data_IF_793321794976
#
_entry.id   IF_793321794976
#
_cell.length_a   1.000
_cell.length_b   1.000
_cell.length_c   1.000
_cell.angle_alpha   90.00
_cell.angle_beta   90.00
_cell.angle_gamma   90.00
#
_symmetry.space_group_name_H-M   'P 1'
#
loop_
_entity.id
_entity.type
_entity.pdbx_description
1 polymer ?
#
# COMPACT_ATOMS: atom_id res chain seq x y z
N UNK A 1 42.74 41.83 -116.49
CA UNK A 1 42.10 40.82 -115.64
C UNK A 1 41.33 39.83 -116.09
N UNK A 2 41.23 38.68 -115.71
CA UNK A 2 40.13 38.13 -116.00
C UNK A 2 39.68 37.50 -114.21
N UNK A 3 38.61 37.57 -114.73
CA UNK A 3 37.84 37.33 -112.70
C UNK A 3 38.11 36.17 -112.36
N UNK A 4 38.79 36.49 -111.25
CA UNK A 4 39.32 34.98 -110.20
C UNK A 4 39.24 35.48 -109.00
N UNK A 5 38.84 34.75 -108.00
CA UNK A 5 38.48 34.65 -106.58
C UNK A 5 39.83 35.57 -105.51
N UNK A 6 39.03 36.35 -105.02
CA UNK A 6 39.53 37.32 -104.07
C UNK A 6 40.02 38.51 -104.85
N UNK A 7 40.00 39.04 -105.47
CA UNK A 7 40.06 39.77 -106.51
C UNK A 7 39.08 41.32 -106.25
N UNK A 8 37.76 41.15 -105.14
CA UNK A 8 37.17 41.97 -104.47
C UNK A 8 36.04 42.23 -105.07
N UNK A 9 35.94 41.77 -106.05
CA UNK A 9 34.51 41.71 -107.11
C UNK A 9 33.60 41.07 -107.27
N UNK A 10 32.43 40.37 -106.46
CA UNK A 10 31.45 39.78 -106.95
C UNK A 10 31.08 39.50 -108.15
N UNK A 11 31.32 38.57 -109.12
CA UNK A 11 30.78 38.57 -110.57
C UNK A 11 29.70 37.64 -110.85
N UNK A 12 28.38 38.02 -110.56
CA UNK A 12 26.67 37.27 -110.50
C UNK A 12 26.98 35.85 -111.74
N UNK A 13 27.64 36.05 -112.26
CA UNK A 13 27.54 34.65 -113.00
C UNK A 13 28.83 33.67 -113.12
N UNK A 14 29.77 33.90 -112.59
CA UNK A 14 30.86 33.00 -112.09
C UNK A 14 31.05 32.61 -110.50
N UNK A 15 30.93 33.52 -109.58
CA UNK A 15 30.98 33.28 -108.46
C UNK A 15 29.72 33.77 -107.52
N UNK A 16 30.30 33.00 -106.27
CA UNK A 16 28.78 32.95 -105.08
C UNK A 16 29.28 33.91 -104.36
N UNK A 17 30.24 34.26 -104.05
CA UNK A 17 31.16 35.39 -103.23
C UNK A 17 32.84 35.78 -103.43
N UNK A 18 33.06 37.07 -103.19
CA UNK A 18 34.29 37.50 -103.00
C UNK A 18 34.77 38.30 -102.02
N UNK A 19 35.89 37.65 -101.09
CA UNK A 19 36.29 38.77 -100.29
C UNK A 19 37.78 39.26 -99.90
N UNK A 20 37.95 39.71 -101.08
CA UNK A 20 39.21 40.00 -101.65
C UNK A 20 40.68 39.51 -100.93
N UNK A 21 40.98 38.04 -100.52
CA UNK A 21 41.60 37.33 -100.12
C UNK A 21 41.98 35.86 -100.21
N UNK A 22 42.53 34.96 -100.16
CA UNK A 22 42.96 33.36 -100.15
C UNK A 22 42.60 32.83 -99.29
N UNK A 23 42.14 33.46 -97.87
CA UNK A 23 41.89 32.60 -96.65
C UNK A 23 40.64 31.39 -97.34
N UNK A 24 40.17 30.31 -96.30
CA UNK A 24 39.27 29.44 -96.68
C UNK A 24 38.56 29.88 -94.91
N UNK A 25 38.92 30.11 -94.54
CA UNK A 25 38.03 30.34 -92.87
C UNK A 25 37.61 31.77 -92.32
N UNK A 26 37.08 32.11 -93.93
CA UNK A 26 36.00 33.27 -93.56
C UNK A 26 34.86 33.22 -94.49
N UNK A 27 34.50 34.04 -94.93
CA UNK A 27 32.79 34.13 -95.66
C UNK A 27 32.63 33.50 -96.96
N UNK A 28 34.26 33.40 -97.72
CA UNK A 28 34.25 32.82 -98.99
C UNK A 28 35.43 31.83 -99.35
N UNK A 29 35.42 30.88 -100.37
CA UNK A 29 36.63 30.20 -99.74
C UNK A 29 37.74 30.30 -101.02
N UNK A 30 38.56 29.76 -101.44
CA UNK A 30 39.33 29.96 -102.53
C UNK A 30 38.67 29.46 -103.68
N UNK A 31 37.86 28.97 -103.80
CA UNK A 31 36.71 28.14 -105.55
C UNK A 31 35.75 28.96 -105.49
N UNK A 32 35.74 30.25 -104.57
CA UNK A 32 34.42 31.78 -104.84
C UNK A 32 33.28 30.68 -104.71
N UNK A 33 33.37 29.64 -103.35
CA UNK A 33 31.93 29.64 -103.33
C UNK A 33 31.73 29.90 -101.38
N UNK A 34 30.61 29.94 -101.60
CA UNK A 34 30.32 30.09 -100.16
C UNK A 34 30.68 29.41 -98.95
N UNK A 35 31.85 30.05 -98.01
CA UNK A 35 31.94 28.81 -96.57
C UNK A 35 30.57 28.43 -95.90
N UNK A 36 30.32 27.88 -96.00
CA UNK A 36 28.77 27.41 -95.64
C UNK A 36 28.96 26.38 -94.51
N UNK A 37 28.07 26.16 -92.87
CA UNK A 37 28.45 24.74 -92.19
C UNK A 37 27.72 23.40 -92.56
N UNK A 38 28.61 22.79 -92.17
CA UNK A 38 28.46 21.88 -92.98
C UNK A 38 29.38 21.42 -94.27
N UNK A 39 30.50 22.39 -94.23
CA UNK A 39 31.31 22.02 -95.84
C UNK A 39 32.40 21.09 -95.29
N UNK A 40 32.70 21.47 -94.32
CA UNK A 40 34.32 20.89 -93.76
C UNK A 40 35.25 22.04 -93.10
N UNK A 41 35.35 22.98 -93.45
CA UNK A 41 36.17 24.27 -93.47
C UNK A 41 35.40 25.14 -92.28
N UNK A 42 35.78 25.53 -91.62
CA UNK A 42 35.08 26.11 -90.34
C UNK A 42 35.28 27.86 -91.05
N UNK A 43 33.97 28.64 -90.56
CA UNK A 43 34.04 30.27 -90.87
C UNK A 43 34.30 30.64 -89.69
N UNK A 44 35.49 31.02 -89.12
CA UNK A 44 36.01 31.76 -87.53
C UNK A 44 35.02 33.10 -87.30
N UNK A 45 34.53 33.59 -88.29
CA UNK A 45 33.22 34.70 -87.98
C UNK A 45 31.76 34.19 -87.84
N UNK A 46 31.48 32.96 -87.94
CA UNK A 46 29.81 32.55 -87.89
C UNK A 46 30.15 31.20 -87.27
N UNK A 47 30.66 30.43 -87.07
CA UNK A 47 31.41 28.97 -86.93
C UNK A 47 31.89 28.74 -85.73
N UNK A 48 31.67 27.98 -84.85
CA UNK A 48 32.56 27.55 -83.65
C UNK A 48 33.48 26.38 -84.07
N UNK A 49 32.91 25.65 -85.11
CA UNK A 49 33.32 24.18 -85.67
C UNK A 49 32.73 23.59 -86.66
N UNK A 50 33.27 22.85 -87.69
CA UNK A 50 32.75 22.58 -88.84
C UNK A 50 33.67 21.16 -88.83
N UNK A 51 32.93 20.22 -89.46
CA UNK A 51 33.33 18.65 -89.47
C UNK A 51 32.52 18.01 -90.77
N UNK A 52 31.81 18.48 -91.51
CA UNK A 52 31.56 18.66 -92.91
C UNK A 52 30.95 17.34 -92.66
N UNK A 53 30.15 17.21 -92.01
CA UNK A 53 28.72 16.36 -91.68
C UNK A 53 27.68 17.06 -91.56
N UNK A 54 26.57 16.02 -91.34
CA UNK A 54 25.08 16.80 -90.53
C UNK A 54 24.87 16.23 -89.58
N UNK A 55 25.61 14.84 -89.27
CA UNK A 55 25.38 14.23 -87.60
C UNK A 55 25.54 15.38 -86.68
N UNK A 56 24.25 15.58 -85.51
CA UNK A 56 24.29 16.46 -84.63
C UNK A 56 24.80 15.87 -82.68
N UNK A 57 25.40 14.39 -82.86
CA UNK A 57 25.56 13.77 -81.91
C UNK A 57 27.24 13.77 -81.39
N UNK A 58 27.83 14.61 -82.38
CA UNK A 58 29.39 14.79 -82.37
C UNK A 58 30.01 15.96 -81.30
N UNK A 59 31.28 15.78 -81.55
CA UNK A 59 31.50 17.66 -80.97
C UNK A 59 31.22 18.65 -82.28
N UNK A 60 30.94 18.47 -83.24
CA UNK A 60 30.35 19.45 -83.92
C UNK A 60 29.26 19.42 -84.38
N UNK A 61 28.14 19.47 -84.11
CA UNK A 61 26.79 19.27 -84.71
C UNK A 61 26.30 20.16 -86.41
N UNK A 62 25.31 19.52 -86.80
CA UNK A 62 25.10 20.06 -88.02
C UNK A 62 24.55 21.43 -87.87
N UNK A 63 24.58 22.61 -86.64
CA UNK A 63 24.84 24.19 -86.78
C UNK A 63 25.78 24.38 -86.62
N UNK A 64 27.01 24.19 -86.36
CA UNK A 64 28.01 24.65 -86.65
C UNK A 64 28.89 25.81 -85.39
N UNK A 65 28.40 25.16 -84.07
CA UNK A 65 28.29 25.05 -83.22
C UNK A 65 29.14 24.34 -82.38
N UNK A 66 29.87 24.56 -81.11
CA UNK A 66 30.31 23.76 -80.24
C UNK A 66 29.44 23.05 -79.48
N UNK A 67 28.72 21.85 -79.35
CA UNK A 67 27.76 21.46 -78.66
C UNK A 67 27.95 21.23 -77.21
N UNK A 68 27.17 21.12 -76.75
CA UNK A 68 27.60 21.46 -74.89
C UNK A 68 25.77 20.83 -74.56
N UNK A 69 26.05 19.91 -73.42
CA UNK A 69 24.53 19.50 -72.43
C UNK A 69 23.88 20.71 -71.97
N UNK A 70 22.27 20.74 -72.39
CA UNK A 70 21.68 21.58 -72.58
C UNK A 70 20.95 22.27 -73.66
N UNK A 71 21.88 21.96 -74.74
CA UNK A 71 21.81 22.69 -76.51
C UNK A 71 20.37 21.35 -77.13
N UNK A 72 20.04 20.38 -76.48
CA UNK A 72 18.82 19.41 -77.27
C UNK A 72 19.80 18.31 -78.17
N UNK A 73 21.12 18.29 -78.07
CA UNK A 73 21.40 17.12 -78.39
C UNK A 73 22.58 16.11 -77.86
N UNK A 74 21.77 14.93 -77.58
CA UNK A 74 22.78 13.99 -76.22
C UNK A 74 23.63 13.66 -77.75
N UNK A 75 24.81 13.14 -77.19
CA UNK A 75 25.90 12.92 -76.89
C UNK A 75 26.08 11.97 -75.83
N UNK A 76 26.05 10.44 -76.66
CA UNK A 76 26.36 9.42 -76.15
C UNK A 76 27.47 8.60 -75.00
N UNK A 77 29.05 9.19 -75.85
CA UNK A 77 29.84 9.36 -74.94
C UNK A 77 30.30 10.22 -73.79
N UNK A 78 29.21 11.27 -73.78
CA UNK A 78 29.78 12.26 -72.44
C UNK A 78 28.28 12.69 -71.73
N UNK A 79 26.98 11.67 -72.27
CA UNK A 79 25.73 13.14 -71.62
C UNK A 79 24.97 11.64 -71.37
N UNK A 80 24.42 11.43 -70.42
CA UNK A 80 23.33 10.79 -70.27
C UNK A 80 22.06 11.66 -70.74
N UNK A 81 21.45 12.28 -70.57
CA UNK A 81 19.97 13.00 -70.87
C UNK A 81 20.95 14.33 -72.22
N UNK A 82 20.05 14.90 -72.13
CA UNK A 82 20.19 16.33 -73.18
C UNK A 82 18.80 16.75 -73.51
N UNK A 83 18.00 17.87 -72.69
CA UNK A 83 16.56 18.26 -72.57
C UNK A 83 16.41 19.65 -73.74
N UNK A 84 18.19 20.16 -74.03
CA UNK A 84 17.98 21.30 -74.53
C UNK A 84 17.12 22.51 -73.85
N UNK A 85 17.23 22.39 -72.53
CA UNK A 85 17.58 23.84 -71.77
C UNK A 85 18.72 23.51 -70.47
N UNK A 86 18.71 24.66 -69.73
CA UNK A 86 19.38 24.95 -68.67
C UNK A 86 18.95 25.16 -67.20
N UNK A 87 17.75 24.39 -67.05
CA UNK A 87 17.36 23.96 -66.03
C UNK A 87 18.06 22.62 -64.91
N UNK A 88 18.38 23.03 -63.72
CA UNK A 88 19.01 22.06 -63.10
C UNK A 88 17.65 20.65 -62.06
N UNK A 89 16.47 21.36 -62.11
CA UNK A 89 15.04 20.81 -61.21
C UNK A 89 14.58 20.02 -62.18
N UNK A 90 15.05 19.31 -63.34
CA UNK A 90 13.95 18.64 -64.30
C UNK A 90 15.05 17.10 -64.13
N UNK A 91 14.73 16.68 -65.50
CA UNK A 91 15.34 15.10 -65.45
C UNK A 91 16.62 15.17 -65.82
N UNK A 92 17.31 15.84 -66.34
CA UNK A 92 18.95 16.32 -67.02
C UNK A 92 19.27 17.09 -66.31
N UNK A 93 20.51 17.03 -65.36
CA UNK A 93 21.03 18.21 -64.87
C UNK A 93 22.64 18.37 -65.56
N UNK A 94 22.18 20.16 -65.55
CA UNK A 94 23.06 20.42 -66.58
C UNK A 94 24.21 21.08 -65.90
N UNK A 95 24.03 21.04 -64.73
CA UNK A 95 25.13 21.19 -63.37
C UNK A 95 25.53 20.23 -63.17
N UNK A 96 25.14 18.91 -63.75
CA UNK A 96 25.96 17.84 -63.59
C UNK A 96 26.53 16.98 -64.60
N UNK A 97 27.03 18.03 -65.77
CA UNK A 97 27.14 17.78 -67.06
C UNK A 97 26.02 16.52 -67.90
N UNK A 98 24.49 16.79 -67.56
CA UNK A 98 24.07 15.96 -68.46
C UNK A 98 23.93 14.81 -68.34
N UNK A 99 23.28 14.87 -66.61
CA UNK A 99 23.50 13.22 -65.82
C UNK A 99 21.62 13.67 -66.15
N UNK A 100 21.10 12.33 -65.59
CA UNK A 100 20.43 11.70 -64.82
C UNK A 100 19.63 12.72 -63.25
N UNK A 101 18.85 13.50 -62.68
CA UNK A 101 18.93 13.40 -61.28
C UNK A 101 18.77 12.57 -60.69
N UNK A 102 19.51 12.06 -59.45
CA UNK A 102 18.89 11.36 -58.30
C UNK A 102 19.00 11.65 -57.10
N UNK A 103 18.71 11.16 -56.24
CA UNK A 103 19.11 11.27 -54.89
C UNK A 103 20.08 11.70 -54.39
N UNK A 104 20.49 12.55 -53.89
CA UNK A 104 21.62 12.95 -53.35
C UNK A 104 23.08 13.40 -53.84
N UNK A 105 22.65 14.03 -55.46
CA UNK A 105 23.03 14.13 -56.55
C UNK A 105 22.97 16.03 -56.35
N UNK A 106 22.42 16.41 -55.00
CA UNK A 106 22.52 17.94 -54.71
C UNK A 106 21.36 18.55 -56.06
N UNK A 107 20.48 18.35 -56.54
CA UNK A 107 19.28 18.44 -57.33
C UNK A 107 18.50 17.81 -57.02
N UNK A 108 17.12 18.59 -56.74
CA UNK A 108 15.46 18.25 -56.60
C UNK A 108 14.83 18.27 -57.64
N UNK A 109 14.38 17.31 -58.40
CA UNK A 109 13.73 17.01 -59.56
C UNK A 109 12.50 17.57 -59.52
N UNK A 110 11.85 18.30 -60.10
CA UNK A 110 10.19 18.97 -59.85
C UNK A 110 9.49 18.08 -60.84
N UNK A 111 10.34 17.28 -62.12
CA UNK A 111 9.39 16.85 -63.10
C UNK A 111 8.22 16.17 -62.38
N UNK A 112 7.57 15.75 -64.13
CA UNK A 112 6.34 14.66 -63.63
C UNK A 112 7.14 13.61 -64.72
N UNK A 113 7.81 13.00 -64.78
CA UNK A 113 8.08 11.70 -65.54
C UNK A 113 7.19 10.70 -64.28
N UNK A 114 6.52 9.86 -65.11
CA UNK A 114 5.77 8.37 -64.02
C UNK A 114 6.83 7.56 -63.91
N UNK A 115 8.28 7.01 -64.42
CA UNK A 115 8.78 6.09 -64.83
C UNK A 115 10.02 5.86 -64.34
N UNK A 116 10.39 7.46 -63.84
CA UNK A 116 11.44 8.11 -62.47
C UNK A 116 10.86 7.75 -61.03
N UNK A 117 11.24 7.36 -60.54
CA UNK A 117 11.13 8.01 -58.84
C UNK A 117 11.31 9.42 -58.46
N UNK A 118 9.90 9.88 -58.76
CA UNK A 118 9.74 11.26 -57.83
C UNK A 118 10.52 11.30 -56.45
N UNK A 119 11.55 11.73 -56.24
CA UNK A 119 12.77 12.27 -55.29
C UNK A 119 11.77 13.74 -54.50
N UNK A 120 11.02 13.71 -53.30
CA UNK A 120 10.62 14.63 -52.59
C UNK A 120 11.45 15.33 -52.31
N UNK A 121 12.79 15.42 -51.93
CA UNK A 121 14.06 16.17 -51.24
C UNK A 121 15.21 15.42 -52.16
N UNK A 122 16.29 16.41 -51.96
CA UNK A 122 17.51 15.63 -51.98
C UNK A 122 18.42 15.83 -50.54
N UNK A 123 18.86 14.52 -50.67
CA UNK A 123 19.36 14.18 -48.62
C UNK A 123 20.99 14.62 -48.77
N UNK A 124 20.97 14.59 -49.99
CA UNK A 124 22.88 15.09 -50.01
C UNK A 124 23.61 15.04 -48.63
N UNK A 125 22.90 13.59 -48.17
CA UNK A 125 24.14 12.78 -46.76
C UNK A 125 23.34 11.80 -46.82
N UNK A 126 23.48 11.22 -45.62
CA UNK A 126 23.14 9.55 -44.88
C UNK A 126 22.58 9.48 -43.85
N UNK A 127 21.77 10.20 -43.34
CA UNK A 127 20.91 10.69 -42.25
C UNK A 127 19.56 10.83 -42.56
N UNK A 128 18.47 9.61 -42.23
CA UNK A 128 17.45 9.80 -42.00
C UNK A 128 16.41 10.37 -40.73
N UNK A 129 17.59 11.69 -40.06
CA UNK A 129 17.10 12.24 -38.78
C UNK A 129 17.14 13.35 -38.86
N UNK A 130 17.20 13.89 -40.41
CA UNK A 130 16.93 15.51 -40.98
C UNK A 130 15.68 15.62 -41.67
N UNK A 131 15.29 16.26 -42.51
CA UNK A 131 14.32 16.54 -43.46
C UNK A 131 13.89 15.84 -44.75
N UNK A 132 15.05 14.93 -45.05
CA UNK A 132 15.23 13.63 -46.14
C UNK A 132 15.89 12.81 -45.58
N UNK A 133 14.85 11.63 -46.08
CA UNK A 133 15.26 10.13 -45.98
C UNK A 133 16.78 9.95 -47.07
N UNK A 134 17.63 9.15 -46.61
CA UNK A 134 18.85 8.41 -47.91
C UNK A 134 18.01 8.21 -48.76
N UNK A 135 16.20 8.06 -48.96
CA UNK A 135 15.93 7.40 -50.07
C UNK A 135 14.58 8.22 -50.40
N UNK A 136 15.63 9.62 -50.33
CA UNK A 136 15.03 10.94 -51.14
C UNK A 136 13.29 10.80 -50.71
N UNK A 137 12.70 10.41 -49.64
CA UNK A 137 11.16 10.84 -49.15
C UNK A 137 11.64 11.65 -47.97
N UNK A 138 10.55 12.29 -47.89
CA UNK A 138 10.34 13.44 -46.62
C UNK A 138 10.49 12.59 -45.78
N UNK A 139 10.95 12.92 -44.30
CA UNK A 139 11.07 12.31 -42.78
C UNK A 139 9.74 13.23 -42.63
N UNK A 140 8.64 12.12 -42.01
CA UNK A 140 7.62 12.76 -41.62
C UNK A 140 6.82 11.90 -40.47
N UNK A 141 6.16 12.32 -39.66
CA UNK A 141 5.48 11.51 -38.57
C UNK A 141 4.70 10.17 -39.24
N UNK A 142 5.34 9.19 -38.38
CA UNK A 142 4.74 7.70 -38.46
C UNK A 142 5.60 7.11 -39.77
N UNK A 143 7.24 7.09 -39.67
CA UNK A 143 7.25 6.76 -40.88
C UNK A 143 8.80 5.96 -40.42
N UNK A 144 8.85 5.69 -39.04
CA UNK A 144 10.08 5.29 -38.74
C UNK A 144 11.11 5.56 -38.38
N UNK A 145 11.42 7.25 -38.95
CA UNK A 145 12.33 8.19 -38.15
C UNK A 145 12.35 9.02 -37.66
N UNK A 146 12.80 9.43 -37.02
CA UNK A 146 12.66 10.78 -35.93
C UNK A 146 13.69 11.72 -36.41
N UNK A 147 12.81 12.90 -36.80
CA UNK A 147 13.32 14.09 -37.69
C UNK A 147 13.69 15.02 -36.60
N UNK A 148 14.74 15.28 -36.19
CA UNK A 148 15.74 15.87 -35.10
C UNK A 148 14.92 17.31 -35.24
N UNK A 149 14.53 17.76 -33.90
CA UNK A 149 14.29 18.82 -33.97
C UNK A 149 12.92 19.43 -34.25
N UNK A 150 12.01 18.56 -35.03
CA UNK A 150 10.74 18.66 -35.33
C UNK A 150 9.90 17.85 -34.55
N UNK A 151 10.29 16.63 -34.52
CA UNK A 151 9.73 15.66 -34.12
C UNK A 151 10.09 15.20 -32.22
N UNK A 152 9.29 15.13 -31.83
CA UNK A 152 9.51 14.28 -30.40
C UNK A 152 10.15 12.71 -30.43
N UNK A 153 8.68 12.05 -30.98
CA UNK A 153 9.22 10.42 -31.43
C UNK A 153 8.70 10.52 -32.47
N UNK A 154 8.68 9.22 -33.33
CA UNK A 154 8.58 8.30 -34.11
C UNK A 154 8.33 6.80 -33.68
N UNK A 155 6.81 5.91 -33.85
CA UNK A 155 7.04 4.85 -33.62
C UNK A 155 6.20 4.03 -35.23
N UNK A 156 7.07 4.29 -36.22
CA UNK A 156 6.62 3.92 -37.62
C UNK A 156 5.52 4.03 -38.23
N UNK A 157 4.10 4.12 -37.05
CA UNK A 157 2.95 4.72 -37.85
C UNK A 157 1.75 5.45 -37.29
N UNK A 158 0.89 5.62 -37.65
CA UNK A 158 -0.19 6.97 -37.06
C UNK A 158 -1.46 6.16 -36.60
N UNK A 159 -1.25 5.18 -35.92
CA UNK A 159 -1.91 4.70 -34.82
C UNK A 159 -1.78 5.13 -33.83
N UNK A 160 -2.90 5.52 -32.69
CA UNK A 160 -3.02 6.14 -31.39
C UNK A 160 -2.49 4.86 -30.44
N UNK A 161 -1.85 4.88 -30.03
CA UNK A 161 -1.85 4.34 -28.45
C UNK A 161 -0.57 3.57 -28.46
N UNK A 162 0.22 3.45 -29.28
CA UNK A 162 1.74 2.18 -29.66
C UNK A 162 2.85 2.68 -29.60
N UNK A 163 3.11 4.09 -29.02
CA UNK A 163 4.27 4.40 -28.29
C UNK A 163 4.39 6.22 -28.55
N UNK A 164 3.98 6.85 -29.85
CA UNK A 164 3.90 8.32 -30.71
C UNK A 164 2.60 8.24 -30.96
N UNK A 165 2.13 9.48 -30.83
CA UNK A 165 0.71 10.24 -31.62
C UNK A 165 0.69 10.51 -33.21
N UNK A 166 -0.13 11.09 -33.50
CA UNK A 166 -0.12 11.47 -34.97
C UNK A 166 0.05 12.90 -35.41
N UNK A 167 0.53 13.62 -34.25
CA UNK A 167 1.38 15.00 -33.87
C UNK A 167 3.11 14.64 -33.83
N UNK A 168 3.27 13.58 -33.68
CA UNK A 168 4.48 12.91 -33.13
C UNK A 168 4.75 13.78 -32.13
N UNK A 169 3.74 13.64 -30.86
CA UNK A 169 4.25 13.86 -29.57
C UNK A 169 4.25 12.67 -28.66
N UNK A 170 5.06 12.22 -27.63
CA UNK A 170 5.04 11.30 -26.61
C UNK A 170 3.93 11.05 -26.14
N UNK A 171 3.28 10.17 -26.05
CA UNK A 171 1.91 9.21 -25.53
C UNK A 171 2.27 8.90 -23.81
N UNK A 172 2.86 9.88 -23.10
CA UNK A 172 3.33 10.12 -21.67
C UNK A 172 2.56 10.64 -21.17
N UNK A 173 2.42 9.52 -19.96
CA UNK A 173 1.52 9.86 -18.30
C UNK A 173 2.01 11.09 -17.85
N UNK A 174 1.44 11.73 -16.98
CA UNK A 174 2.19 12.68 -16.31
C UNK A 174 2.73 14.06 -16.81
N UNK A 175 2.26 14.38 -18.30
CA UNK A 175 2.06 15.76 -18.93
C UNK A 175 1.21 16.74 -18.84
N UNK A 176 0.19 16.49 -17.93
CA UNK A 176 -0.56 17.54 -17.51
C UNK A 176 -1.88 17.14 -18.26
N UNK A 177 -1.84 16.21 -19.47
CA UNK A 177 -3.12 16.33 -20.23
C UNK A 177 -3.67 15.09 -20.30
N UNK A 178 -5.04 14.70 -19.70
CA UNK A 178 -6.09 13.39 -19.40
C UNK A 178 -6.53 13.01 -21.20
N UNK A 179 -6.02 12.19 -21.61
CA UNK A 179 -6.29 11.35 -23.13
C UNK A 179 -7.18 9.96 -22.87
N UNK A 180 -8.15 10.60 -22.94
CA UNK A 180 -9.11 9.57 -22.51
C UNK A 180 -9.25 8.52 -24.07
N UNK A 181 -8.89 9.04 -25.06
CA UNK A 181 -9.27 8.17 -26.16
C UNK A 181 -7.79 7.52 -26.37
N UNK A 182 -6.94 7.43 -25.65
CA UNK A 182 -5.25 6.42 -25.20
C UNK A 182 -5.60 5.56 -24.31
N UNK A 183 -6.71 5.29 -23.68
CA UNK A 183 -6.87 4.47 -22.33
C UNK A 183 -6.62 5.00 -21.06
N UNK A 184 -5.95 6.58 -21.23
CA UNK A 184 -5.61 7.02 -20.41
C UNK A 184 -6.91 7.80 -19.62
N UNK A 185 -7.15 7.23 -18.36
CA UNK A 185 -8.28 7.76 -17.11
C UNK A 185 -8.00 8.97 -16.27
N UNK A 186 -7.01 9.48 -16.38
CA UNK A 186 -6.28 10.33 -15.41
C UNK A 186 -5.24 11.11 -16.22
N UNK A 187 -4.46 12.61 -15.91
CA UNK A 187 -3.05 13.15 -15.57
C UNK A 187 -3.24 14.30 -15.32
N UNK A 188 -2.27 14.06 -14.02
CA UNK A 188 -1.88 14.93 -13.43
C UNK A 188 -0.25 15.85 -13.24
N UNK A 189 0.08 15.89 -14.37
CA UNK A 189 1.14 16.58 -14.56
C UNK A 189 2.53 15.92 -13.68
N UNK A 190 2.42 14.45 -13.33
CA UNK A 190 4.08 14.46 -12.63
C UNK A 190 4.00 12.72 -12.74
N UNK A 191 4.72 11.87 -11.94
CA UNK A 191 5.02 11.07 -12.02
C UNK A 191 5.29 10.21 -10.76
N UNK A 192 4.10 10.34 -9.53
CA UNK A 192 4.08 9.47 -8.50
C UNK A 192 2.66 8.85 -8.39
N UNK A 193 2.93 7.67 -7.95
CA UNK A 193 1.63 6.68 -7.44
C UNK A 193 1.08 6.79 -6.55
N UNK A 194 1.28 7.89 -5.27
CA UNK A 194 0.67 7.90 -4.52
C UNK A 194 -0.16 8.94 -4.23
N UNK A 195 -0.44 10.31 -5.39
CA UNK A 195 -1.68 10.95 -5.47
C UNK A 195 -2.84 10.40 -6.45
N UNK A 196 -3.61 10.93 -6.96
CA UNK A 196 -4.93 10.70 -7.29
C UNK A 196 -4.57 10.12 -8.87
N UNK A 197 -3.48 10.16 -9.33
CA UNK A 197 -3.38 9.58 -10.74
C UNK A 197 -1.97 8.27 -10.55
N UNK A 198 -2.36 7.40 -10.88
CA UNK A 198 -1.07 6.78 -11.16
C UNK A 198 0.06 6.81 -12.36
N UNK A 199 1.11 6.46 -12.11
CA UNK A 199 2.22 6.64 -13.25
C UNK A 199 1.97 5.94 -14.54
N UNK A 200 0.66 4.91 -14.32
CA UNK A 200 -0.15 3.95 -15.68
C UNK A 200 -0.80 5.14 -16.24
N UNK A 201 -1.14 5.87 -15.82
CA UNK A 201 -1.90 7.45 -15.89
C UNK A 201 -3.72 6.31 -15.64
N UNK A 202 -3.45 5.62 -14.76
CA UNK A 202 -5.13 5.12 -14.21
C UNK A 202 -5.26 5.99 -13.01
N UNK A 203 -6.88 6.06 -12.79
CA UNK A 203 -7.19 6.59 -11.62
C UNK A 203 -6.67 5.67 -10.06
N UNK A 204 -6.38 6.42 -9.69
CA UNK A 204 -5.90 5.73 -7.98
C UNK A 204 -7.34 4.96 -7.16
N UNK A 205 -7.12 4.22 -7.41
CA UNK A 205 -8.24 3.20 -6.45
C UNK A 205 -7.71 2.29 -4.92
N UNK A 206 -8.40 1.78 -4.13
CA UNK A 206 -8.13 0.87 -3.11
C UNK A 206 -7.85 -0.28 -3.88
N UNK A 207 -6.64 -0.90 -3.34
CA UNK A 207 -6.11 -2.84 -3.74
C UNK A 207 -5.12 -2.23 -4.64
N UNK A 208 -4.69 -1.08 -5.54
CA UNK A 208 -3.75 -1.30 -6.78
C UNK A 208 -2.32 -1.23 -6.35
N UNK A 209 -1.59 -1.28 -4.70
CA UNK A 209 -0.79 -1.42 -4.62
C UNK A 209 -0.32 0.18 -4.10
N UNK A 210 -0.64 1.33 -3.86
CA UNK A 210 0.11 2.50 -3.68
C UNK A 210 -1.26 2.84 -2.51
N UNK A 211 -0.44 3.49 -1.46
CA UNK A 211 -1.40 4.53 -0.79
C UNK A 211 -1.64 5.43 -0.74
N UNK A 212 -2.74 6.06 -1.24
CA UNK A 212 -3.02 7.38 -2.10
C UNK A 212 -4.20 8.50 -0.36
N UNK A 213 -3.32 9.23 -0.34
CA UNK A 213 -3.98 10.41 1.14
C UNK A 213 -4.93 11.12 0.52
N UNK A 214 -4.90 11.90 -0.72
CA UNK A 214 -5.48 12.06 -1.43
C UNK A 214 -7.33 11.50 -1.93
N UNK A 215 -7.36 10.05 -1.58
CA UNK A 215 -8.58 9.30 -1.62
C UNK A 215 -9.07 9.28 -0.36
N UNK A 216 -8.38 10.01 0.91
CA UNK A 216 -8.73 9.39 2.26
C UNK A 216 -8.21 7.82 2.64
N UNK A 217 -7.22 7.12 1.92
CA UNK A 217 -6.75 5.67 2.06
C UNK A 217 -6.19 6.04 3.13
N UNK A 218 -6.07 4.84 4.02
CA UNK A 218 -5.23 4.90 5.32
C UNK A 218 -4.11 3.23 5.28
N UNK A 219 -4.27 2.35 4.34
CA UNK A 219 -3.56 1.64 4.09
C UNK A 219 -4.24 0.80 2.49
N UNK A 220 -3.27 0.15 2.10
CA UNK A 220 -3.42 -0.58 0.67
C UNK A 220 -2.52 -2.26 0.77
N UNK A 221 -3.82 -3.11 0.27
CA UNK A 221 -2.93 -4.38 0.43
C UNK A 221 -2.83 -5.26 -0.57
N UNK A 222 -2.89 -4.39 -1.78
CA UNK A 222 -2.30 -4.32 -3.27
C UNK A 222 -4.19 -5.92 -3.33
N UNK A 223 -5.56 -5.84 -3.17
CA UNK A 223 -6.31 -6.14 -3.19
C UNK A 223 -7.64 -5.42 -2.73
N UNK A 224 -8.85 -5.87 -3.18
CA UNK A 224 -10.06 -6.03 -2.01
C UNK A 224 -10.64 -6.59 -1.38
N UNK A 225 -10.22 -7.67 -1.01
CA UNK A 225 -10.45 -8.59 0.25
C UNK A 225 -10.84 -7.79 1.74
N UNK A 226 -12.02 -8.71 2.28
CA UNK A 226 -12.07 -8.11 3.48
C UNK A 226 -11.78 -8.92 4.29
N UNK A 227 -10.88 -8.53 5.20
CA UNK A 227 -9.94 -9.29 6.66
C UNK A 227 -8.71 -9.54 6.39
N UNK A 228 -7.72 -9.40 5.11
CA UNK A 228 -6.73 -9.86 5.12
C UNK A 228 -5.68 -8.35 5.25
N UNK A 229 -6.14 -7.13 5.68
CA UNK A 229 -5.26 -5.83 6.17
C UNK A 229 -5.62 -5.02 5.78
N UNK A 230 -6.71 -4.82 4.77
CA UNK A 230 -6.99 -3.48 4.47
C UNK A 230 -8.77 -3.69 3.85
N UNK A 231 -9.33 -3.15 4.17
CA UNK A 231 -10.65 -3.07 3.72
C UNK A 231 -11.00 -3.06 2.48
N UNK A 232 -12.39 -2.75 1.68
CA UNK A 232 -12.30 -2.53 0.50
C UNK A 232 -12.58 -0.83 0.18
N UNK A 233 -12.82 -0.15 1.18
CA UNK A 233 -12.44 1.54 1.57
C UNK A 233 -11.38 1.78 1.72
N UNK A 234 -10.41 0.70 1.89
CA UNK A 234 -8.95 1.29 2.26
C UNK A 234 -8.55 2.12 3.65
N UNK A 235 -9.29 1.07 4.71
CA UNK A 235 -9.15 1.67 6.01
C UNK A 235 -8.92 -0.04 6.92
N UNK A 236 -7.52 0.70 7.54
CA UNK A 236 -7.16 -0.33 8.25
C UNK A 236 -8.40 -1.56 9.15
N UNK A 237 -7.65 -2.26 8.73
CA UNK A 237 -8.45 -3.72 9.44
C UNK A 237 -7.97 -4.08 10.78
N UNK A 238 -7.19 -3.45 11.37
CA UNK A 238 -6.43 -3.30 12.89
C UNK A 238 -7.46 -2.97 13.89
N UNK A 239 -7.51 -3.82 14.77
CA UNK A 239 -7.98 -3.91 16.21
C UNK A 239 -7.01 -2.38 16.72
N UNK A 240 -7.89 -1.36 17.48
CA UNK A 240 -7.40 -0.61 18.16
C UNK A 240 -7.11 0.97 17.64
N UNK A 241 -7.53 1.06 15.93
CA UNK A 241 -7.68 2.26 15.70
C UNK A 241 -8.83 3.38 15.78
N UNK A 242 -9.54 2.78 16.57
CA UNK A 242 -10.39 3.49 17.05
C UNK A 242 -12.28 3.73 16.44
N UNK A 243 -12.28 2.67 15.55
CA UNK A 243 -13.11 2.31 14.56
C UNK A 243 -13.90 0.97 15.11
N UNK A 244 -14.72 0.81 15.57
CA UNK A 244 -15.29 -0.47 15.77
C UNK A 244 -16.12 -1.24 14.38
N UNK A 245 -15.67 -2.06 13.71
CA UNK A 245 -15.90 -2.75 12.76
C UNK A 245 -16.66 -4.07 12.56
N UNK A 246 -17.72 -4.29 12.87
CA UNK A 246 -18.33 -5.89 13.89
C UNK A 246 -18.36 -6.86 12.18
N UNK A 247 -18.60 -6.07 11.22
CA UNK A 247 -19.10 -6.98 10.22
C UNK A 247 -17.31 -7.76 9.69
N UNK A 248 -15.95 -7.24 10.09
CA UNK A 248 -14.62 -7.58 10.31
C UNK A 248 -14.72 -8.77 11.28
N UNK A 249 -15.71 -8.75 12.32
CA UNK A 249 -15.06 -10.01 13.33
C UNK A 249 -14.87 -9.38 14.74
N UNK A 250 -14.57 -8.00 14.56
CA UNK A 250 -14.02 -7.20 15.75
C UNK A 250 -15.38 -6.90 16.96
N UNK A 251 -15.40 -7.42 17.73
CA UNK A 251 -16.59 -7.36 18.93
C UNK A 251 -15.95 -5.73 19.68
N UNK A 252 -15.25 -5.13 19.81
CA UNK A 252 -14.99 -4.00 20.68
C UNK A 252 -13.75 -3.26 19.35
N UNK A 253 -13.67 -2.12 19.55
CA UNK A 253 -12.48 -0.93 19.19
C UNK A 253 -12.16 -0.23 20.15
N UNK A 254 -11.42 0.14 21.17
CA UNK A 254 -10.84 1.14 21.86
C UNK A 254 -9.77 2.26 21.52
N UNK A 255 -9.77 1.94 20.40
CA UNK A 255 -8.46 2.98 19.92
C UNK A 255 -7.31 2.91 20.32
N UNK A 256 -7.03 1.92 21.10
CA UNK A 256 -5.61 1.77 21.01
C UNK A 256 -4.97 -0.02 21.11
N UNK A 257 -3.85 -0.47 20.95
CA UNK A 257 -3.14 -1.84 21.22
C UNK A 257 -2.88 -2.16 22.52
N UNK A 258 -3.21 -1.63 23.95
CA UNK A 258 -3.23 -1.77 25.50
C UNK A 258 -4.37 -3.36 25.26
N UNK A 259 -3.72 -4.17 26.20
CA UNK A 259 -4.47 -5.33 25.79
C UNK A 259 -5.87 -5.77 27.08
N UNK A 260 -5.35 -4.76 27.87
CA UNK A 260 -5.96 -4.66 28.93
C UNK A 260 -6.34 -3.50 29.92
N UNK A 261 -7.93 -2.92 28.62
CA UNK A 261 -8.46 -1.88 29.12
C UNK A 261 -9.68 -1.88 28.36
N UNK A 262 -10.80 -1.61 27.32
CA UNK A 262 -11.55 -1.57 26.81
C UNK A 262 -12.18 -2.82 26.26
N UNK A 263 -11.01 -3.08 25.29
CA UNK A 263 -10.73 -4.22 24.43
C UNK A 263 -9.78 -4.42 24.49
N UNK A 264 -9.52 -6.34 23.98
CA UNK A 264 -8.33 -6.66 24.16
C UNK A 264 -7.59 -6.79 22.87
N UNK A 265 -6.40 -6.79 22.42
CA UNK A 265 -5.45 -6.66 21.20
C UNK A 265 -6.01 -7.02 20.05
N UNK A 266 -6.67 -8.36 20.24
CA UNK A 266 -7.46 -8.84 19.03
C UNK A 266 -9.24 -8.74 18.69
N UNK A 267 -9.48 -7.00 19.12
CA UNK A 267 -10.80 -6.88 19.15
C UNK A 267 -11.72 -7.89 19.84
N UNK A 268 -11.44 -8.57 20.63
CA UNK A 268 -12.67 -9.48 21.31
C UNK A 268 -12.97 -8.56 23.05
N UNK A 269 -13.99 -8.69 23.29
CA UNK A 269 -14.05 -7.76 24.73
C UNK A 269 -13.39 -9.02 25.75
N UNK A 270 -13.30 -8.11 27.08
CA UNK A 270 -12.63 -8.79 27.72
C UNK A 270 -13.49 -9.70 28.84
N UNK A 271 -13.06 -11.03 29.18
CA UNK A 271 -13.92 -12.13 29.31
C UNK A 271 -13.27 -12.44 30.94
N UNK A 272 -14.26 -12.37 32.17
CA UNK A 272 -13.67 -13.02 33.40
C UNK A 272 -13.18 -14.55 32.91
N UNK A 273 -12.34 -15.07 33.57
CA UNK A 273 -11.77 -15.74 33.89
C UNK A 273 -11.31 -16.39 32.11
N UNK A 274 -10.02 -15.71 32.15
CA UNK A 274 -9.02 -16.08 30.62
C UNK A 274 -7.84 -15.71 30.80
N UNK A 275 -7.22 -15.26 32.27
CA UNK A 275 -6.15 -15.41 33.20
C UNK A 275 -5.51 -13.95 33.09
N UNK A 276 -6.44 -12.79 32.26
CA UNK A 276 -6.27 -11.55 32.51
C UNK A 276 -6.84 -10.74 33.12
N UNK A 277 -6.36 -9.82 34.08
CA UNK A 277 -7.58 -8.95 34.82
C UNK A 277 -7.85 -7.75 33.42
N UNK A 278 -8.78 -7.51 32.91
CA UNK A 278 -9.10 -6.65 32.09
C UNK A 278 -9.66 -5.58 32.89
N UNK A 279 -9.42 -3.87 31.95
CA UNK A 279 -10.26 -2.95 32.87
C UNK A 279 -11.27 -2.70 33.78
N UNK A 280 -12.40 -3.89 33.31
CA UNK A 280 -13.55 -3.66 33.97
C UNK A 280 -13.69 -4.75 35.29
N UNK A 281 -12.49 -5.56 35.33
CA UNK A 281 -12.75 -6.86 36.13
C UNK A 281 -11.99 -6.84 37.28
N UNK A 282 -12.63 -6.91 38.71
CA UNK A 282 -11.74 -6.98 39.80
C UNK A 282 -10.74 -7.89 40.06
N UNK A 283 -11.39 -8.99 39.78
CA UNK A 283 -9.97 -10.26 39.81
C UNK A 283 -10.17 -11.18 38.66
N UNK A 284 -9.26 -12.01 38.36
CA UNK A 284 -9.82 -13.01 37.08
C UNK A 284 -8.80 -14.22 37.80
N UNK A 285 -9.25 -15.16 37.77
CA UNK A 285 -8.28 -16.71 38.44
C UNK A 285 -8.78 -17.99 37.25
N UNK A 286 -8.38 -17.26 35.90
CA UNK A 286 -8.64 -18.06 34.47
C UNK A 286 -9.62 -19.23 35.04
N UNK A 287 -10.65 -19.20 34.93
CA UNK A 287 -11.42 -19.49 34.93
C UNK A 287 -12.72 -18.76 35.55
N UNK A 288 -13.97 -19.49 34.82
CA UNK A 288 -15.73 -18.97 35.18
C UNK A 288 -16.26 -19.78 36.01
N UNK A 289 -15.07 -20.46 36.43
CA UNK A 289 -16.39 -21.23 38.22
C UNK A 289 -16.13 -20.32 38.98
N UNK A 290 -16.83 -20.70 39.84
CA UNK A 290 -17.45 -20.12 41.03
C UNK A 290 -16.87 -20.73 42.40
N UNK A 291 -16.32 -20.33 43.46
CA UNK A 291 -15.70 -20.70 44.73
C UNK A 291 -14.57 -21.02 44.37
N UNK A 292 -13.67 -20.29 43.42
CA UNK A 292 -12.17 -20.60 43.47
C UNK A 292 -11.55 -19.24 43.37
N UNK A 293 -11.76 -18.25 43.97
CA UNK A 293 -11.41 -17.04 43.79
C UNK A 293 -11.72 -15.91 43.17
N UNK A 294 -12.32 -16.81 41.78
CA UNK A 294 -12.72 -14.85 41.51
C UNK A 294 -14.41 -15.79 40.25
N UNK A 295 -15.37 -14.66 40.79
CA UNK A 295 -16.53 -15.32 40.23
C UNK A 295 -16.73 -15.04 38.80
N UNK A 296 -17.44 -15.97 38.31
CA UNK A 296 -17.81 -15.56 37.05
C UNK A 296 -18.35 -13.80 36.12
N UNK A 297 -18.40 -12.81 37.02
CA UNK A 297 -18.71 -11.72 36.82
C UNK A 297 -17.68 -11.00 37.53
N UNK A 298 -16.20 -11.68 37.53
CA UNK A 298 -15.44 -10.45 37.79
C UNK A 298 -15.23 -10.04 39.13
N UNK A 299 -15.96 -10.84 40.14
CA UNK A 299 -16.03 -10.09 41.55
C UNK A 299 -15.29 -11.24 42.54
N UNK A 300 -14.68 -10.61 43.53
CA UNK A 300 -13.81 -11.59 44.34
C UNK A 300 -14.89 -12.20 45.29
N UNK A 301 -14.19 -13.13 45.43
CA UNK A 301 -15.03 -14.28 46.20
C UNK A 301 -14.24 -14.42 47.72
N UNK A 302 -14.46 -13.45 48.27
CA UNK A 302 -13.72 -13.42 49.51
C UNK A 302 -14.82 -13.03 50.66
N UNK A 303 -14.99 -13.37 51.84
CA UNK A 303 -15.53 -13.32 52.93
C UNK A 303 -14.73 -11.77 53.50
N UNK A 304 -15.64 -10.93 53.95
CA UNK A 304 -15.39 -9.58 54.43
C UNK A 304 -15.37 -8.24 53.22
N UNK A 305 -15.68 -8.56 51.96
CA UNK A 305 -15.60 -7.77 50.90
C UNK A 305 -17.18 -6.97 50.96
N UNK A 306 -18.16 -6.64 51.92
CA UNK A 306 -18.84 -6.28 51.38
C UNK A 306 -20.17 -6.51 50.58
N UNK A 307 -20.02 -7.96 49.96
CA UNK A 307 -20.44 -8.12 49.09
C UNK A 307 -21.25 -9.59 49.17
N UNK A 308 -22.38 -9.57 49.48
CA UNK A 308 -22.99 -11.01 50.35
C UNK A 308 -23.04 -11.75 48.98
N UNK A 309 -22.47 -12.82 48.85
CA UNK A 309 -22.91 -14.22 48.13
C UNK A 309 -23.38 -15.54 48.72
N UNK A 310 -24.35 -15.38 48.28
CA UNK A 310 -25.18 -16.57 49.02
C UNK A 310 -24.93 -17.57 48.40
N UNK A 311 -24.50 -17.65 46.83
CA UNK A 311 -24.57 -18.69 45.95
C UNK A 311 -23.50 -19.57 45.47
N UNK A 312 -21.92 -18.96 46.37
CA UNK A 312 -20.79 -19.42 46.92
C UNK A 312 -20.92 -19.60 48.58
N UNK A 313 -22.11 -20.34 48.95
CA UNK A 313 -22.12 -20.79 50.66
C UNK A 313 -21.98 -19.57 51.09
N UNK A 314 -21.36 -18.02 51.29
CA UNK A 314 -21.58 -17.39 52.28
C UNK A 314 -22.85 -17.42 53.12
N UNK A 315 -22.80 -16.70 54.33
CA UNK A 315 -24.65 -16.47 54.27
C UNK A 315 -24.40 -15.34 55.24
N UNK A 316 -23.43 -14.41 55.35
CA UNK A 316 -23.44 -13.21 55.89
C UNK A 316 -21.82 -12.48 55.10
N UNK A 317 -22.01 -11.49 54.83
CA UNK A 317 -20.87 -10.61 54.43
C UNK A 317 -20.96 -9.19 55.26
N UNK A 318 -20.41 -8.67 55.55
CA UNK A 318 -20.55 -7.43 56.49
C UNK A 318 -18.97 -6.42 55.90
N UNK A 319 -18.83 -6.50 55.48
CA UNK A 319 -17.54 -6.06 54.53
C UNK A 319 -16.36 -5.13 55.59
N UNK A 320 -15.79 -6.01 56.82
CA UNK A 320 -14.57 -6.83 57.18
C UNK A 320 -14.17 -7.51 57.64
N UNK A 321 -13.45 -7.58 58.85
CA UNK A 321 -12.25 -9.00 58.81
C UNK A 321 -12.12 -9.28 60.61
N UNK A 322 -13.53 -8.57 60.89
CA UNK A 322 -13.52 -9.12 62.70
C UNK A 322 -14.50 -9.87 63.05
N UNK A 323 -14.13 -11.12 63.48
CA UNK A 323 -14.88 -12.31 63.79
C UNK A 323 -15.84 -12.22 64.59
N UNK A 324 -15.97 -10.65 65.74
CA UNK A 324 -17.05 -10.60 66.91
C UNK A 324 -17.90 -10.08 66.97
N UNK A 325 -18.24 -9.84 65.32
CA UNK A 325 -19.36 -9.04 65.36
C UNK A 325 -20.57 -10.28 64.68
N UNK A 326 -21.95 -9.35 63.83
CA UNK A 326 -22.61 -10.58 63.20
C UNK A 326 -22.58 -11.45 61.86
N UNK A 327 -21.05 -11.13 61.37
CA UNK A 327 -20.52 -12.37 60.67
C UNK A 327 -19.06 -12.59 60.33
N UNK A 328 -18.73 -13.60 60.51
CA UNK A 328 -17.84 -14.37 61.01
C UNK A 328 -16.80 -14.08 59.63
N UNK A 329 -15.59 -14.06 59.75
CA UNK A 329 -14.29 -14.23 58.35
C UNK A 329 -14.35 -15.10 57.34
N UNK A 330 -15.21 -16.77 57.71
CA UNK A 330 -15.57 -17.63 57.48
C UNK A 330 -16.86 -17.43 56.84
N UNK A 331 -17.68 -16.44 56.69
CA UNK A 331 -19.02 -15.96 55.94
C UNK A 331 -19.80 -16.86 56.65
N UNK A 332 -20.00 -17.61 57.59
CA UNK A 332 -21.18 -17.69 58.86
C UNK A 332 -21.35 -16.91 59.75
N UNK A 333 -22.39 -16.93 59.95
CA UNK A 333 -23.28 -16.17 61.25
C UNK A 333 -22.64 -16.93 62.37
N UNK A 334 -22.57 -16.20 63.38
CA UNK A 334 -22.31 -16.52 65.28
C UNK A 334 -23.42 -17.69 65.51
N UNK A 335 -23.50 -18.83 65.48
CA UNK A 335 -24.18 -19.40 66.20
C UNK A 335 -23.97 -20.45 67.59
N UNK A 336 -25.25 -20.22 68.36
CA UNK A 336 -24.54 -20.59 69.51
C UNK A 336 -24.65 -22.46 69.60
N UNK A 337 -23.44 -22.71 70.21
CA UNK A 337 -23.56 -24.12 70.19
C UNK A 337 -22.49 -24.68 68.96
N UNK A 338 -21.64 -24.14 68.49
CA UNK A 338 -20.54 -24.04 67.34
C UNK A 338 -18.87 -24.19 67.80
N UNK A 339 -18.85 -24.42 68.96
CA UNK A 339 -17.57 -24.71 69.49
C UNK A 339 -16.99 -23.03 69.41
N UNK A 340 -17.31 -22.35 69.00
CA UNK A 340 -16.88 -20.75 68.95
C UNK A 340 -17.74 -19.91 69.84
N UNK A 341 -16.49 -19.15 70.91
CA UNK A 341 -17.37 -18.28 71.63
C UNK A 341 -17.36 -16.44 70.82
N UNK A 342 -18.35 -16.06 70.85
CA UNK A 342 -18.80 -14.86 69.77
C UNK A 342 -18.99 -13.80 70.77
N UNK A 343 -17.82 -12.97 71.51
CA UNK A 343 -17.97 -12.01 72.30
C UNK A 343 -18.24 -10.55 71.74
N UNK A 344 -19.21 -10.02 72.09
CA UNK A 344 -20.50 -9.77 73.12
C UNK A 344 -21.44 -10.38 73.46
N UNK A 345 -22.05 -11.39 72.25
CA UNK A 345 -22.83 -12.23 72.20
C UNK A 345 -22.86 -13.60 72.82
N UNK A 346 -22.08 -13.67 72.94
CA UNK A 346 -21.74 -15.51 73.44
C UNK A 346 -21.16 -15.12 74.91
N UNK A 347 -21.28 -15.66 75.93
CA UNK A 347 -20.47 -15.40 76.83
C UNK A 347 -19.76 -17.06 77.23
N UNK A 348 -20.49 -18.11 76.63
CA UNK A 348 -19.85 -19.31 76.45
C UNK A 348 -19.89 -19.99 74.77
N UNK A 349 -19.37 -21.11 74.98
CA UNK A 349 -19.87 -22.22 73.81
C UNK A 349 -19.18 -23.33 73.97
N UNK A 350 -19.91 -24.55 74.03
CA UNK A 350 -19.31 -25.41 74.93
C UNK A 350 -19.79 -27.03 73.09
N UNK A 351 -19.46 -26.51 72.54
CA UNK A 351 -19.90 -27.03 70.71
C UNK A 351 -21.30 -27.74 70.69
N UNK A 352 -22.07 -27.60 71.64
CA UNK A 352 -23.83 -27.97 71.32
C UNK A 352 -25.13 -27.34 71.96
N UNK A 353 -26.06 -28.00 72.07
CA UNK A 353 -27.19 -27.08 72.68
C UNK A 353 -27.95 -27.72 73.73
N UNK A 354 -26.96 -28.67 74.18
CA UNK A 354 -28.12 -29.73 75.73
C UNK A 354 -27.38 -28.94 76.67
N UNK A 355 -28.65 -28.88 77.54
CA UNK A 355 -28.69 -28.52 78.84
C UNK A 355 -27.81 -29.10 80.02
N UNK A 356 -27.12 -28.85 80.69
CA UNK A 356 -26.01 -29.16 81.83
C UNK A 356 -24.75 -29.68 81.31
N UNK A 357 -24.27 -28.92 80.10
CA UNK A 357 -23.04 -30.12 79.99
C UNK A 357 -21.89 -28.58 79.95
N UNK A 358 -22.35 -27.39 80.41
CA UNK A 358 -21.70 -26.71 80.61
C UNK A 358 -21.80 -24.81 79.92
N UNK A 359 -22.72 -25.04 78.98
CA UNK A 359 -23.47 -24.02 78.15
C UNK A 359 -24.63 -24.01 77.87
N UNK A 360 -25.39 -22.98 77.98
CA UNK A 360 -26.88 -23.26 77.94
C UNK A 360 -27.23 -22.91 76.42
N UNK A 361 -28.57 -23.83 75.83
CA UNK A 361 -28.84 -23.03 74.70
C UNK A 361 -29.17 -22.18 74.24
N UNK A 362 -28.76 -20.66 74.76
CA UNK A 362 -28.78 -19.35 74.88
C UNK A 362 -27.33 -19.07 74.80
N UNK A 363 -26.49 -19.82 74.86
CA UNK A 363 -25.23 -19.05 74.59
C UNK A 363 -24.59 -18.13 76.39
N UNK A 364 -25.33 -18.25 77.37
CA UNK A 364 -25.16 -17.86 78.53
C UNK A 364 -24.83 -19.02 79.43
N UNK A 365 -23.73 -18.93 80.52
CA UNK A 365 -23.20 -19.60 81.65
C UNK A 365 -24.19 -20.60 81.78
N UNK A 366 -24.61 -21.84 82.43
CA UNK A 366 -25.66 -22.65 82.92
C UNK A 366 -25.70 -22.36 84.14
N UNK A 367 -26.61 -21.59 84.86
CA UNK A 367 -27.05 -21.56 86.42
C UNK A 367 -26.88 -23.17 87.14
N UNK A 368 -25.46 -23.52 87.27
CA UNK A 368 -25.79 -24.65 87.94
C UNK A 368 -26.72 -24.88 89.61
N UNK A 369 -27.89 -26.00 89.02
CA UNK A 369 -28.62 -25.99 90.31
C UNK A 369 -28.51 -27.35 90.86
N UNK A 370 -27.16 -27.33 91.85
CA UNK A 370 -27.10 -28.33 92.83
C UNK A 370 -28.38 -28.87 93.33
N UNK A 371 -28.86 -29.86 93.13
CA UNK A 371 -30.17 -30.34 93.69
C UNK A 371 -29.98 -30.83 95.00
N UNK A 372 -28.57 -30.48 96.29
CA UNK A 372 -28.62 -30.08 97.72
C UNK A 372 -29.70 -28.86 98.04
N UNK A 373 -29.87 -28.00 97.59
CA UNK A 373 -29.61 -26.73 97.33
C UNK A 373 -29.45 -25.80 97.85
N UNK A 374 -28.15 -25.95 97.41
CA UNK A 374 -27.04 -24.56 97.46
C UNK A 374 -26.08 -25.08 98.62
N UNK A 375 -25.08 -26.24 97.95
CA UNK A 375 -23.80 -26.23 98.99
C UNK A 375 -22.72 -26.62 97.78
N UNK A 376 -21.40 -25.82 97.96
CA UNK A 376 -20.54 -25.71 96.70
C UNK A 376 -19.50 -27.01 97.62
N UNK A 377 -19.84 -28.17 97.18
CA UNK A 377 -18.45 -28.86 96.28
C UNK A 377 -18.03 -30.57 96.92
N UNK A 378 -16.46 -30.25 96.17
CA UNK A 378 -16.16 -31.87 95.57
C UNK A 378 -16.16 -33.18 96.41
N UNK A 379 -16.51 -34.19 96.11
CA UNK A 379 -15.46 -35.15 95.89
C UNK A 379 -15.91 -36.18 94.91
N UNK A 380 -14.69 -37.07 94.48
CA UNK A 380 -14.71 -37.57 93.33
C UNK A 380 -14.60 -39.24 93.82
N UNK A 381 -15.52 -39.72 93.38
CA UNK A 381 -15.34 -41.17 93.32
C UNK A 381 -14.57 -42.34 94.90
N UNK A 382 -15.79 -43.06 95.07
CA UNK A 382 -15.60 -43.93 95.31
C UNK A 382 -16.92 -44.74 94.71
N UNK A 383 -17.35 -45.58 93.56
CA UNK A 383 -17.85 -46.54 93.45
C UNK A 383 -17.92 -47.80 93.98
N UNK A 384 -19.15 -48.30 93.79
CA UNK A 384 -19.16 -50.18 94.68
C UNK A 384 -19.25 -50.08 96.60
N UNK A 385 -20.24 -49.73 97.16
CA UNK A 385 -21.90 -50.70 96.75
C UNK A 385 -22.78 -50.39 97.49
N UNK A 386 -23.84 -49.78 96.74
CA UNK A 386 -24.92 -49.50 97.12
C UNK A 386 -25.89 -48.06 96.75
N UNK A 387 -25.89 -47.10 95.91
CA UNK A 387 -26.44 -45.61 95.95
C UNK A 387 -26.99 -46.01 94.55
N UNK A 388 -28.57 -46.04 94.91
CA UNK A 388 -29.09 -45.63 93.84
C UNK A 388 -29.54 -44.18 93.47
N UNK A 389 -29.02 -43.33 93.11
CA UNK A 389 -29.45 -42.43 91.89
C UNK A 389 -28.24 -40.94 92.01
N UNK A 390 -27.89 -40.96 90.82
CA UNK A 390 -27.58 -39.75 90.21
C UNK A 390 -25.86 -39.05 90.53
N UNK A 391 -25.17 -38.85 90.07
CA UNK A 391 -23.85 -38.23 89.57
C UNK A 391 -23.57 -36.90 89.58
N UNK A 392 -23.05 -36.30 90.14
CA UNK A 392 -22.53 -35.00 89.68
C UNK A 392 -21.62 -34.55 88.59
N UNK A 393 -21.90 -33.45 88.22
CA UNK A 393 -20.82 -33.03 86.89
C UNK A 393 -20.37 -31.36 87.27
N UNK A 394 -19.41 -31.09 87.55
CA UNK A 394 -18.91 -29.60 87.71
C UNK A 394 -16.96 -29.82 87.38
N UNK A 395 -16.94 -28.96 86.33
CA UNK A 395 -15.53 -28.91 85.83
C UNK A 395 -13.93 -28.12 86.69
N UNK A 396 -14.91 -27.55 87.80
CA UNK A 396 -13.48 -26.32 88.54
C UNK A 396 -13.84 -27.22 89.82
N UNK A 397 -12.56 -27.90 90.00
CA UNK A 397 -12.61 -28.61 91.54
C UNK A 397 -12.04 -27.55 92.36
N UNK A 398 -11.73 -26.51 91.91
CA UNK A 398 -10.74 -25.41 92.84
C UNK A 398 -11.38 -24.16 94.24
N UNK A 399 -12.51 -24.70 93.88
CA UNK A 399 -12.75 -23.40 94.71
C UNK A 399 -14.27 -23.95 95.59
N UNK A 400 -14.13 -25.12 96.49
CA UNK A 400 -14.66 -25.38 97.89
C UNK A 400 -13.86 -26.16 98.43
N UNK A 401 -14.61 -24.85 100.13
CA UNK A 401 -14.27 -25.87 101.07
C UNK A 401 -15.26 -25.96 101.90
N UNK A 402 -15.07 -27.62 102.40
CA UNK A 402 -16.26 -28.10 103.15
C UNK A 402 -15.86 -27.93 104.67
N UNK A 403 -16.62 -28.01 105.75
CA UNK A 403 -16.49 -28.02 107.24
C UNK A 403 -17.17 -29.44 107.63
N UNK A 404 -16.52 -30.22 108.63
CA UNK A 404 -17.06 -31.69 109.07
C UNK A 404 -17.47 -31.07 110.19
N UNK A 405 -18.49 -32.11 111.16
CA UNK A 405 -18.46 -32.22 112.24
C UNK A 405 -17.99 -33.46 113.03
N UNK A 406 -17.09 -33.94 113.73
CA UNK A 406 -16.40 -35.12 114.10
C UNK A 406 -17.87 -35.43 115.25
N UNK A 407 -17.74 -37.10 115.62
CA UNK A 407 -18.21 -37.82 116.51
C UNK A 407 -17.68 -37.55 118.01
N UNK A 408 -18.61 -37.11 118.90
CA UNK A 408 -18.17 -36.62 120.58
C UNK A 408 -16.96 -35.47 120.75
N UNK A 409 -17.22 -34.44 119.52
CA UNK A 409 -16.72 -33.39 120.28
C UNK A 409 -17.54 -32.06 119.43
N UNK A 410 -17.40 -30.99 119.86
CA UNK A 410 -17.90 -29.48 119.64
C UNK A 410 -17.35 -29.16 118.45
N UNK A 411 -17.86 -28.35 117.34
CA UNK A 411 -17.30 -28.35 116.00
C UNK A 411 -16.82 -26.82 116.40
N UNK A 412 -15.04 -26.90 116.18
CA UNK A 412 -14.57 -25.29 116.13
C UNK A 412 -14.50 -25.06 114.93
N UNK A 413 -14.62 -23.74 115.23
CA UNK A 413 -14.12 -22.43 114.43
C UNK A 413 -15.50 -22.28 113.02
N UNK A 414 -16.56 -22.02 113.30
CA UNK A 414 -17.90 -20.90 112.85
C UNK A 414 -18.65 -20.79 113.60
N UNK A 415 -19.37 -20.09 112.89
CA UNK A 415 -20.67 -19.60 113.90
C UNK A 415 -21.99 -20.44 113.77
N UNK A 416 -21.77 -21.80 113.33
CA UNK A 416 -23.31 -22.27 113.29
C UNK A 416 -23.03 -23.77 114.70
N UNK A 417 -23.71 -23.26 115.63
CA UNK A 417 -24.31 -24.03 116.94
C UNK A 417 -24.92 -25.31 117.04
N UNK A 418 -24.86 -26.28 117.00
CA UNK A 418 -25.69 -27.75 117.00
C UNK A 418 -25.94 -28.02 118.45
N UNK A 419 -27.39 -27.77 118.65
CA UNK A 419 -28.08 -27.78 119.71
C UNK A 419 -28.05 -29.16 120.48
N UNK A 420 -27.90 -30.23 119.29
CA UNK A 420 -28.22 -31.52 120.01
C UNK A 420 -27.62 -32.79 119.58
N UNK A 421 -26.23 -32.15 119.21
CA UNK A 421 -24.97 -32.88 118.69
C UNK A 421 -24.77 -33.30 117.52
N UNK A 422 -23.68 -34.19 117.30
CA UNK A 422 -24.10 -34.60 115.46
C UNK A 422 -24.52 -36.03 115.59
N UNK A 423 -25.30 -36.34 114.27
CA UNK A 423 -25.55 -38.00 114.15
C UNK A 423 -25.22 -38.24 112.69
N UNK A 424 -23.84 -38.99 112.09
CA UNK A 424 -23.39 -39.44 110.46
C UNK A 424 -22.88 -37.78 110.12
N UNK A 425 -22.34 -36.96 110.54
CA UNK A 425 -22.08 -35.81 110.00
C UNK A 425 -23.02 -35.07 109.73
N UNK A 426 -24.17 -34.85 110.40
CA UNK A 426 -25.36 -33.63 110.28
C UNK A 426 -25.95 -33.66 111.93
N UNK A 427 -25.48 -32.10 111.97
CA UNK A 427 -26.51 -31.94 113.33
C UNK A 427 -27.73 -32.20 113.62
N UNK A 428 -28.23 -32.33 114.95
CA UNK A 428 -29.64 -33.05 115.21
C UNK A 428 -30.03 -32.02 115.78
#
# INVERSE_FOLDING_TARGET
>A
MFPFCGDGFSNQNTEECDDMNNSNNDICLNNCTLNICNDGIVNFVLEQCDDGNLDTSDECPAFCRQARCGDGYLKPDREQCDDGDSEDYDECVTGNNCKWAYCGDGFHYKGFDPNFQREWCDDGNISNNDFCLIDCRLNVCGDGWLFNGVEICDDGNLIFGDGCDHFCLDEVCGNGFAQPHLGEECDDANYVNEDNCTNLCKRATCGDGYIQPGLYEMCDDHNIIIGDGCDNFCLTEVCGNGIHQPWLGEECDDGNTVHNDGCTNNCRRPICGDGIIQGYENCDDSNSQSGDGCDQFCLFEICGNGIHQPWLGEQCDDGNSNNSDSCRNNCRTPRCGDGITDSPWEECDDGNNMYGDGCHSTCMYENCYDSDGGIVGNVTGTTTKGSVSRTDYCRDPSNIEEFFCHERTYVASGPFFCSNGCDQGRCR
#
